data_IF_944662061121
#
_entry.id   IF_944662061121
#
_cell.length_a   1.000
_cell.length_b   1.000
_cell.length_c   1.000
_cell.angle_alpha   90.00
_cell.angle_beta   90.00
_cell.angle_gamma   90.00
#
_symmetry.space_group_name_H-M   'P 1'
#
loop_
_entity.id
_entity.type
_entity.pdbx_description
1 polymer ?
#
# COMPACT_ATOMS: atom_id res chain seq x y z
N UNK A 1 2.27 -15.57 15.23
CA UNK A 1 3.26 -14.85 14.23
C UNK A 1 3.12 -13.27 14.61
N UNK A 2 4.54 -13.06 14.89
CA UNK A 2 4.76 -11.39 15.14
C UNK A 2 3.86 -10.53 13.83
N UNK A 3 3.59 -9.30 14.08
CA UNK A 3 3.17 -8.44 12.64
C UNK A 3 3.86 -8.76 11.36
N UNK A 4 5.66 -8.25 11.55
CA UNK A 4 5.93 -8.07 10.62
C UNK A 4 5.90 -9.40 9.75
N UNK A 5 6.12 -10.20 10.55
CA UNK A 5 6.26 -11.76 9.21
C UNK A 5 5.04 -11.85 8.53
N UNK A 6 3.92 -11.27 9.64
CA UNK A 6 2.43 -11.70 8.53
C UNK A 6 2.31 -10.56 7.61
N UNK A 7 2.46 -9.50 7.85
CA UNK A 7 2.50 -8.63 7.06
C UNK A 7 3.63 -9.13 5.77
N UNK A 8 4.75 -8.89 5.75
CA UNK A 8 6.03 -9.33 4.97
C UNK A 8 5.32 -11.00 3.95
N UNK A 9 4.95 -11.55 4.25
CA UNK A 9 4.12 -13.03 3.86
C UNK A 9 2.78 -12.12 2.88
N UNK A 10 2.28 -11.81 3.30
CA UNK A 10 0.85 -11.22 3.22
C UNK A 10 1.24 -10.04 1.81
N UNK A 11 2.09 -9.21 1.83
CA UNK A 11 3.06 -8.18 0.82
C UNK A 11 3.71 -8.70 -0.27
N UNK A 12 4.19 -9.72 0.13
CA UNK A 12 4.76 -10.75 -1.19
C UNK A 12 3.89 -11.43 -1.87
N UNK A 13 2.79 -12.06 -1.68
CA UNK A 13 1.87 -12.80 -2.34
C UNK A 13 0.50 -11.84 -2.72
N UNK A 14 0.37 -10.82 -2.27
CA UNK A 14 -0.25 -9.75 -2.99
C UNK A 14 0.33 -8.99 -4.42
N UNK A 15 1.85 -8.62 -4.15
CA UNK A 15 2.43 -8.48 -5.70
C UNK A 15 2.67 -9.61 -6.33
N UNK A 16 2.53 -10.83 -6.02
CA UNK A 16 2.60 -12.12 -7.32
C UNK A 16 0.91 -11.87 -7.72
N UNK A 17 0.28 -11.85 -6.92
CA UNK A 17 -1.04 -11.74 -7.50
C UNK A 17 -1.46 -10.96 -8.29
N UNK A 18 -0.97 -9.18 -8.36
CA UNK A 18 -1.20 -8.30 -8.86
C UNK A 18 -0.06 -8.27 -10.01
N UNK A 19 0.83 -8.92 -10.26
CA UNK A 19 2.06 -8.90 -11.48
C UNK A 19 1.15 -10.28 -12.32
N UNK A 20 0.31 -10.99 -11.40
CA UNK A 20 -0.57 -11.97 -12.33
C UNK A 20 -1.89 -11.35 -13.13
N UNK A 21 -2.20 -10.02 -12.83
CA UNK A 21 -3.32 -9.16 -13.28
C UNK A 21 -4.48 -9.34 -12.30
N UNK A 22 -4.18 -10.68 -10.94
CA UNK A 22 -5.13 -10.83 -10.66
C UNK A 22 -5.23 -9.40 -9.10
N UNK A 23 -5.81 -8.59 -9.52
CA UNK A 23 -5.93 -7.14 -8.64
C UNK A 23 -6.73 -7.00 -7.77
N UNK A 24 -7.81 -7.35 -7.54
CA UNK A 24 -8.70 -8.00 -6.33
C UNK A 24 -8.26 -8.55 -5.54
N UNK A 25 -7.65 -9.84 -5.91
CA UNK A 25 -7.02 -11.12 -4.71
C UNK A 25 -6.09 -10.37 -4.06
N UNK A 26 -5.39 -9.65 -5.05
CA UNK A 26 -4.13 -8.99 -4.16
C UNK A 26 -4.81 -7.69 -2.83
N UNK A 27 -5.19 -7.04 -3.51
CA UNK A 27 -5.97 -6.06 -2.09
C UNK A 27 -7.16 -7.00 -1.11
N UNK A 28 -7.43 -7.73 -1.32
CA UNK A 28 -8.34 -8.84 -0.58
C UNK A 28 -7.13 -9.45 -0.04
N UNK A 29 -6.19 -9.49 -0.12
CA UNK A 29 -5.04 -9.94 0.65
C UNK A 29 -4.52 -9.01 1.81
N UNK A 30 -4.07 -7.89 1.26
CA UNK A 30 -3.54 -6.83 2.04
C UNK A 30 -4.38 -6.67 2.75
N UNK A 31 -5.85 -6.28 2.85
CA UNK A 31 -7.08 -6.04 3.56
C UNK A 31 -7.17 -7.09 4.84
N UNK A 32 -6.18 -8.10 4.99
CA UNK A 32 -6.18 -9.37 5.68
C UNK A 32 -5.22 -8.94 7.13
N UNK A 33 -4.27 -7.61 6.53
CA UNK A 33 -3.13 -7.17 7.34
C UNK A 33 -3.92 -5.92 8.24
N UNK A 34 -4.87 -5.96 9.33
CA UNK A 34 -5.49 -4.70 10.04
C UNK A 34 -4.12 -3.59 10.47
N UNK A 35 -4.84 -2.65 9.47
CA UNK A 35 -3.67 -1.35 9.82
C UNK A 35 -4.50 -0.43 10.32
N UNK A 36 -4.49 1.00 11.34
CA UNK A 36 -4.72 2.12 11.89
C UNK A 36 -4.65 3.26 11.17
N UNK A 37 -4.97 4.01 10.95
CA UNK A 37 -4.52 5.00 9.82
C UNK A 37 -3.60 6.44 11.72
N UNK A 38 -4.32 6.00 12.76
CA UNK A 38 -3.59 6.90 14.03
C UNK A 38 -1.91 6.07 14.39
N UNK A 39 -1.55 4.85 13.63
CA UNK A 39 -0.36 4.21 14.19
C UNK A 39 0.38 3.88 12.88
N UNK A 40 1.09 4.59 12.19
CA UNK A 40 2.29 4.28 11.49
C UNK A 40 3.65 3.47 11.53
N UNK A 41 3.63 2.13 12.07
CA UNK A 41 4.85 0.72 12.02
C UNK A 41 5.25 1.35 10.97
N UNK A 42 6.68 0.37 10.78
CA UNK A 42 6.97 0.31 9.59
C UNK A 42 6.63 -0.49 8.04
N UNK A 43 6.08 -1.67 9.18
CA UNK A 43 5.41 -2.92 8.19
C UNK A 43 3.58 -2.31 8.04
N UNK A 44 2.91 -1.13 8.38
CA UNK A 44 1.74 -0.30 8.50
C UNK A 44 2.41 0.46 6.62
N UNK A 45 3.05 1.27 7.18
CA UNK A 45 3.37 2.15 5.67
C UNK A 45 3.85 1.33 4.72
N UNK A 46 4.64 0.11 5.03
CA UNK A 46 4.95 -0.52 3.72
C UNK A 46 3.36 -1.69 3.17
N UNK A 47 2.55 -1.68 3.81
CA UNK A 47 1.50 -1.76 3.26
C UNK A 47 0.41 -1.12 2.94
N UNK A 48 0.34 0.21 2.96
CA UNK A 48 0.08 1.40 2.76
C UNK A 48 0.50 1.64 1.20
N UNK A 49 1.59 1.70 1.21
CA UNK A 49 2.71 2.19 -0.10
C UNK A 49 2.09 0.90 -0.98
N UNK A 50 2.31 -0.45 -0.64
CA UNK A 50 2.27 -1.46 -1.96
C UNK A 50 0.78 -1.81 -1.82
N UNK A 51 0.06 -1.39 -1.64
CA UNK A 51 -1.35 -0.84 -1.64
C UNK A 51 -1.73 0.05 -2.75
N UNK A 52 -0.75 1.03 -2.58
CA UNK A 52 -1.14 2.04 -3.24
C UNK A 52 -0.60 2.16 -4.74
N UNK A 53 0.66 1.33 -5.05
CA UNK A 53 1.15 0.44 -6.10
C UNK A 53 0.53 -0.36 -6.78
N UNK A 54 -0.07 -0.87 -6.54
CA UNK A 54 -1.20 -2.00 -6.95
C UNK A 54 -1.93 -1.32 -7.44
N UNK A 55 -2.64 -0.17 -7.11
CA UNK A 55 -4.03 0.50 -7.31
C UNK A 55 -3.52 1.27 -8.48
N UNK A 56 -2.52 1.85 -8.34
CA UNK A 56 -1.75 2.63 -9.49
C UNK A 56 -1.86 1.90 -10.57
N UNK A 57 -1.09 0.71 -10.61
CA UNK A 57 -0.89 -0.05 -12.06
C UNK A 57 -2.46 -0.38 -12.13
N UNK A 58 -3.36 -0.63 -11.32
CA UNK A 58 -4.69 -1.17 -11.74
C UNK A 58 -5.71 -0.07 -12.40
N UNK A 59 -4.91 1.12 -12.34
CA UNK A 59 -5.83 2.69 -13.30
C UNK A 59 -6.72 3.25 -11.94
N UNK A 60 -6.36 2.84 -11.04
CA UNK A 60 -7.36 3.14 -9.61
C UNK A 60 -6.80 4.60 -8.74
N UNK A 61 -5.98 5.29 -9.90
CA UNK A 61 -5.38 6.58 -9.18
C UNK A 61 -5.74 6.84 -8.29
N UNK A 62 -7.01 7.68 -7.95
CA UNK A 62 -7.95 7.95 -6.97
C UNK A 62 -7.60 7.51 -5.32
N UNK A 63 -7.54 5.82 -5.87
CA UNK A 63 -7.52 4.89 -4.86
C UNK A 63 -6.00 4.81 -4.12
N UNK A 64 -5.52 4.72 -4.99
CA UNK A 64 -3.77 4.61 -4.80
C UNK A 64 -3.25 5.96 -4.35
N UNK A 65 -3.56 7.34 -4.80
CA UNK A 65 -3.63 8.84 -4.36
C UNK A 65 -3.92 8.40 -3.19
N UNK A 66 -5.00 7.79 -2.33
CA UNK A 66 -5.62 7.96 -0.98
C UNK A 66 -4.31 7.23 0.06
N UNK A 67 -3.78 5.90 -0.87
CA UNK A 67 -2.88 5.01 0.07
C UNK A 67 -1.60 5.74 0.26
N UNK A 68 -1.46 6.79 -0.47
CA UNK A 68 0.09 7.26 -0.36
C UNK A 68 -0.24 8.21 0.37
N UNK A 69 -1.05 9.33 0.32
CA UNK A 69 -1.40 10.30 1.62
C UNK A 69 -1.45 10.04 2.93
N UNK A 70 -2.04 8.74 3.03
CA UNK A 70 -1.56 8.09 4.46
C UNK A 70 -0.68 8.17 4.81
N UNK A 71 0.74 7.51 4.67
CA UNK A 71 2.18 7.63 4.30
C UNK A 71 2.69 9.16 4.11
N UNK A 72 2.08 10.17 3.65
CA UNK A 72 2.72 11.15 3.64
C UNK A 72 2.42 12.30 4.67
N UNK A 73 1.03 11.84 5.18
CA UNK A 73 0.78 12.65 6.96
C UNK A 73 1.47 11.87 8.36
N UNK A 74 2.15 10.31 7.89
CA UNK A 74 2.89 9.90 9.08
C UNK A 74 4.83 10.31 8.75
N UNK A 75 4.90 10.02 7.78
CA UNK A 75 6.26 10.10 7.22
C UNK A 75 6.60 10.50 5.79
N UNK A 76 6.53 11.89 5.86
CA UNK A 76 6.74 11.96 4.02
C UNK A 76 8.09 12.33 3.84
N UNK A 77 9.19 11.50 4.14
CA UNK A 77 10.09 11.27 3.82
C UNK A 77 10.53 9.24 3.73
N UNK A 78 9.02 8.71 3.69
CA UNK A 78 9.38 7.17 3.82
C UNK A 78 8.99 7.10 1.90
N UNK A 79 9.27 6.76 1.44
CA UNK A 79 9.39 6.19 0.00
C UNK A 79 8.88 7.17 -1.20
N UNK A 80 8.79 7.05 -2.02
CA UNK A 80 8.69 8.13 -2.82
C UNK A 80 7.20 8.64 -2.97
N UNK A 81 6.91 8.71 -2.29
CA UNK A 81 5.01 8.89 -1.80
C UNK A 81 4.77 10.57 -2.19
N UNK A 82 5.58 11.44 -2.08
CA UNK A 82 5.33 12.81 -1.80
C UNK A 82 5.38 12.81 -3.68
N UNK A 83 6.14 12.32 -4.38
CA UNK A 83 6.40 12.57 -6.19
C UNK A 83 4.91 11.77 -6.50
N UNK A 84 4.42 10.53 -5.89
CA UNK A 84 3.66 9.89 -6.22
C UNK A 84 2.05 10.62 -6.44
N UNK A 85 1.65 11.48 -4.93
CA UNK A 85 0.79 12.07 -4.27
C UNK A 85 0.28 13.37 -6.06
N UNK A 86 1.90 13.88 -5.85
CA UNK A 86 1.73 15.47 -7.01
C UNK A 86 1.76 14.55 -8.07
N UNK A 87 1.75 13.36 -9.14
CA UNK A 87 1.95 13.08 -10.27
C UNK A 87 0.29 12.43 -10.35
N UNK A 88 -0.13 11.78 -9.14
CA UNK A 88 -1.83 11.60 -9.09
C UNK A 88 -2.50 12.32 -9.14
N UNK A 89 -2.26 13.71 -8.37
CA UNK A 89 -3.57 15.14 -8.19
C UNK A 89 -3.45 15.60 -9.79
N UNK A 90 -2.72 15.85 -10.48
CA UNK A 90 -2.86 16.08 -11.86
C UNK A 90 -4.34 15.87 -12.77
#
# INVERSE_FOLDING_TARGET
MPLASKAEAVIVAASALADLGRIEQALGLLRRVRTREDVASPEVLRIWYVTGSILERAGRLREAEREFRKILRHDPAAYDVAERVAQLSR
#
